data_IF_472154168753
#
_entry.id   IF_472154168753
#
_cell.length_a   1.000
_cell.length_b   1.000
_cell.length_c   1.000
_cell.angle_alpha   90.00
_cell.angle_beta   90.00
_cell.angle_gamma   90.00
#
_symmetry.space_group_name_H-M   'P 1'
#
loop_
_entity.id
_entity.type
_entity.pdbx_description
1 polymer ?
#
# COMPACT_ATOMS: atom_id res chain seq x y z
N UNK A 1 15.89 4.72 -8.04
CA UNK A 1 14.48 5.38 -7.97
C UNK A 1 13.71 5.51 -9.19
N UNK A 2 14.23 5.48 -10.47
CA UNK A 2 13.73 5.39 -11.23
C UNK A 2 13.27 4.08 -11.91
N UNK A 3 13.93 3.23 -11.57
CA UNK A 3 13.40 1.93 -11.57
C UNK A 3 12.24 1.85 -10.84
N UNK A 4 11.83 1.64 -10.11
CA UNK A 4 11.20 1.76 -8.11
C UNK A 4 9.91 2.59 -8.98
N UNK A 5 10.20 3.86 -9.32
CA UNK A 5 9.36 4.57 -9.55
C UNK A 5 8.20 4.41 -10.85
N UNK A 6 9.19 4.04 -11.55
CA UNK A 6 8.18 3.13 -13.13
C UNK A 6 7.64 1.90 -12.92
N UNK A 7 8.22 0.82 -11.74
CA UNK A 7 7.25 -0.39 -11.37
C UNK A 7 6.48 0.22 -10.88
N UNK A 8 6.12 0.99 -10.07
CA UNK A 8 4.79 1.50 -8.97
C UNK A 8 4.13 2.52 -10.03
N UNK A 9 4.79 2.90 -10.99
CA UNK A 9 3.44 3.46 -12.41
C UNK A 9 3.04 2.66 -13.07
N UNK A 10 3.62 1.64 -13.30
CA UNK A 10 3.13 0.52 -14.26
C UNK A 10 2.20 -0.31 -13.93
N UNK A 11 2.25 -0.47 -12.31
CA UNK A 11 1.42 -0.89 -11.48
C UNK A 11 -0.02 -0.84 -11.14
N UNK A 12 0.39 0.39 -11.22
CA UNK A 12 -0.91 1.24 -10.73
C UNK A 12 -1.58 1.89 -11.89
N UNK A 13 -1.09 2.16 -12.87
CA UNK A 13 -1.70 1.83 -14.37
C UNK A 13 -2.69 0.80 -14.49
N UNK A 14 -2.09 -0.16 -14.70
CA UNK A 14 -2.45 -1.46 -14.60
C UNK A 14 -3.88 -1.68 -13.58
N UNK A 15 -4.24 -1.55 -12.51
CA UNK A 15 -5.16 -1.54 -11.83
C UNK A 15 -6.25 -0.55 -11.82
N UNK A 16 -5.75 0.11 -12.33
CA UNK A 16 -6.25 1.33 -13.08
C UNK A 16 -7.35 0.99 -13.73
N UNK A 17 -7.11 0.53 -15.12
CA UNK A 17 -6.99 -0.15 -16.23
C UNK A 17 -7.74 -1.08 -16.06
N UNK A 18 -7.81 -1.78 -14.90
CA UNK A 18 -8.76 -2.99 -14.26
C UNK A 18 -10.07 -1.98 -13.61
N UNK A 19 -10.33 -0.99 -13.63
CA UNK A 19 -11.17 -0.15 -12.86
C UNK A 19 -11.20 -0.55 -11.30
N UNK A 20 -10.07 -1.05 -10.41
CA UNK A 20 -9.37 -1.28 -9.14
C UNK A 20 -9.04 0.20 -8.53
N UNK A 21 -9.04 0.94 -9.42
CA UNK A 21 -8.48 2.37 -8.40
C UNK A 21 -9.11 3.76 -9.78
N UNK A 22 -9.26 4.32 -9.07
CA UNK A 22 -10.21 5.89 -9.79
C UNK A 22 -9.31 6.27 -10.29
N UNK A 23 -9.07 6.63 -11.22
CA UNK A 23 -7.83 7.77 -11.98
C UNK A 23 -8.57 8.99 -12.53
N UNK A 24 -8.44 10.32 -12.00
CA UNK A 24 -8.62 11.81 -12.48
C UNK A 24 -7.38 11.96 -13.77
N UNK A 25 -8.07 11.99 -14.88
CA UNK A 25 -7.14 12.82 -15.72
C UNK A 25 -7.01 14.06 -15.72
N UNK A 26 -6.13 14.98 -14.49
CA UNK A 26 -6.07 16.53 -14.13
C UNK A 26 -5.93 16.87 -15.09
N UNK A 27 -6.43 17.45 -16.52
CA UNK A 27 -6.29 18.00 -17.26
C UNK A 27 -4.81 17.36 -18.68
N UNK A 28 -4.30 16.89 -17.75
CA UNK A 28 -2.87 16.84 -18.59
C UNK A 28 -3.21 15.87 -20.30
N UNK A 29 -1.99 15.94 -20.84
CA UNK A 29 -2.06 14.85 -22.31
C UNK A 29 -0.75 13.63 -21.86
N UNK A 30 -1.35 12.62 -22.31
CA UNK A 30 -0.74 11.43 -21.85
C UNK A 30 -1.31 10.05 -21.57
N UNK A 31 -0.49 8.98 -21.50
CA UNK A 31 -1.09 7.74 -21.04
C UNK A 31 -0.79 8.22 -19.13
N UNK A 32 -2.18 7.29 -18.64
CA UNK A 32 -2.19 6.69 -17.40
C UNK A 32 -0.96 6.69 -16.56
N UNK A 33 -0.17 5.59 -17.02
CA UNK A 33 1.48 5.72 -16.23
C UNK A 33 2.30 7.01 -16.02
N UNK A 34 2.12 7.79 -16.64
CA UNK A 34 2.92 9.16 -16.94
C UNK A 34 2.14 9.77 -15.94
N UNK A 35 0.62 10.18 -15.64
CA UNK A 35 -0.29 10.65 -14.92
C UNK A 35 0.38 10.05 -13.18
N UNK A 36 0.29 9.00 -13.11
CA UNK A 36 0.61 8.17 -11.91
C UNK A 36 2.13 8.73 -12.03
N UNK A 37 3.38 8.81 -13.05
CA UNK A 37 4.56 9.05 -12.16
C UNK A 37 4.58 10.51 -11.86
N UNK A 38 4.14 11.51 -12.51
CA UNK A 38 3.81 12.74 -11.62
C UNK A 38 3.24 12.66 -10.16
N UNK A 39 2.67 11.98 -9.63
CA UNK A 39 1.81 11.83 -8.82
C UNK A 39 2.50 11.31 -7.57
N UNK A 40 3.31 10.13 -8.56
CA UNK A 40 4.00 9.48 -7.17
C UNK A 40 5.60 10.63 -6.90
N UNK A 41 5.98 11.04 -7.92
CA UNK A 41 7.27 12.04 -7.43
C UNK A 41 6.86 13.24 -7.04
N UNK A 42 5.94 13.13 -7.57
CA UNK A 42 5.06 14.60 -6.16
C UNK A 42 4.98 14.37 -4.84
N UNK A 43 4.31 13.39 -4.83
CA UNK A 43 4.13 12.92 -3.25
C UNK A 43 5.58 12.75 -2.47
N UNK A 44 6.81 11.97 -3.69
CA UNK A 44 7.56 11.68 -2.54
C UNK A 44 8.72 12.78 -2.64
N UNK A 45 8.32 14.08 -3.30
CA UNK A 45 9.07 15.36 -3.03
C UNK A 45 8.51 15.99 -2.08
N UNK A 46 6.91 15.87 -1.99
CA UNK A 46 6.42 16.64 -1.03
C UNK A 46 6.93 15.64 0.46
N UNK A 47 6.62 14.14 0.52
CA UNK A 47 7.26 13.71 1.75
C UNK A 47 8.60 14.13 2.44
N UNK A 48 9.65 14.01 1.09
CA UNK A 48 10.89 14.33 1.89
C UNK A 48 11.37 15.89 1.70
N UNK A 49 10.22 16.98 1.82
CA UNK A 49 10.52 18.24 2.34
C UNK A 49 10.01 18.53 4.31
N UNK A 50 8.75 17.53 4.22
CA UNK A 50 8.11 17.50 5.54
C UNK A 50 9.00 16.25 6.93
N UNK A 51 9.83 15.39 5.83
CA UNK A 51 10.17 14.01 6.63
C UNK A 51 11.78 13.85 6.42
N UNK A 52 12.68 13.73 7.30
CA UNK A 52 14.12 13.51 7.07
C UNK A 52 13.90 11.82 6.41
N UNK A 53 15.06 11.76 5.52
CA UNK A 53 15.51 10.69 5.23
C UNK A 53 15.38 8.98 5.64
N UNK A 54 15.99 9.26 7.20
CA UNK A 54 15.60 8.11 8.24
C UNK A 54 13.64 7.85 8.37
N UNK A 55 12.94 8.69 9.03
CA UNK A 55 11.91 8.45 9.04
C UNK A 55 10.89 8.32 7.97
N UNK A 56 11.45 8.67 6.42
CA UNK A 56 10.93 8.02 5.33
C UNK A 56 11.28 6.31 5.14
N UNK A 57 12.60 6.03 5.39
CA UNK A 57 13.10 5.07 5.45
C UNK A 57 11.97 3.98 6.60
N UNK A 58 11.78 4.61 7.37
CA UNK A 58 11.07 3.86 8.72
C UNK A 58 9.85 3.41 8.12
N UNK A 59 9.22 4.65 7.75
CA UNK A 59 7.79 4.87 7.10
C UNK A 59 7.29 3.77 6.02
N UNK A 60 8.18 3.51 5.29
CA UNK A 60 8.09 2.97 4.15
C UNK A 60 8.24 0.87 4.92
N UNK A 61 9.86 0.94 5.66
CA UNK A 61 9.96 -0.31 6.50
C UNK A 61 8.34 -0.79 7.14
N UNK A 62 7.90 -0.33 7.67
CA UNK A 62 6.54 -0.40 8.43
C UNK A 62 5.41 -0.77 7.67
N UNK A 63 5.14 -0.18 6.98
CA UNK A 63 4.24 -0.58 5.58
C UNK A 63 4.74 -1.59 4.55
N UNK A 64 5.83 -1.82 4.56
CA UNK A 64 6.12 -2.86 3.68
C UNK A 64 6.24 -4.09 4.38
N UNK A 65 6.42 -4.39 5.78
CA UNK A 65 6.52 -5.35 6.76
C UNK A 65 4.90 -5.70 6.96
N UNK A 66 3.69 -4.77 7.27
CA UNK A 66 2.55 -5.01 7.06
C UNK A 66 1.89 -5.40 6.23
N UNK A 67 2.17 -4.44 5.10
CA UNK A 67 1.80 -5.37 3.50
C UNK A 67 2.06 -6.87 3.44
N UNK A 68 3.20 -7.36 3.97
CA UNK A 68 3.93 -8.53 3.36
C UNK A 68 2.81 -9.38 4.82
N UNK A 69 2.40 -9.30 5.81
CA UNK A 69 1.78 -9.77 6.93
C UNK A 69 0.87 -9.76 6.40
N UNK A 70 -0.05 -9.05 5.31
CA UNK A 70 -1.67 -9.17 4.85
C UNK A 70 -1.89 -10.01 3.64
N UNK A 71 -0.80 -9.95 3.29
CA UNK A 71 -0.44 -10.58 1.79
C UNK A 71 -0.46 -11.76 1.95
N UNK A 72 0.76 -12.37 3.47
CA UNK A 72 0.92 -13.99 3.37
C UNK A 72 -0.38 -14.37 3.83
N UNK A 73 -0.76 -13.52 5.06
CA UNK A 73 -2.16 -13.87 5.60
C UNK A 73 -2.92 -14.13 4.95
N UNK A 74 -3.27 -13.34 3.88
CA UNK A 74 -4.34 -13.70 2.72
C UNK A 74 -4.27 -14.34 2.00
N UNK A 75 -3.24 -14.87 1.58
CA UNK A 75 -2.53 -16.15 0.75
C UNK A 75 -2.83 -17.20 1.47
N UNK A 76 -2.39 -17.61 2.99
CA UNK A 76 -2.50 -18.82 3.83
C UNK A 76 -4.27 -18.68 4.15
N UNK A 77 -4.89 -17.52 4.55
CA UNK A 77 -6.67 -17.78 4.84
C UNK A 77 -7.41 -18.31 3.44
N UNK A 78 -7.53 -17.34 2.24
CA UNK A 78 -7.97 -17.61 0.93
C UNK A 78 -7.41 -18.08 0.11
N UNK A 79 -6.12 -18.18 -0.38
CA UNK A 79 -5.45 -19.18 -1.55
C UNK A 79 -4.92 -20.23 -1.42
N UNK A 80 -4.67 -20.68 -0.47
CA UNK A 80 -3.77 -21.42 0.09
C UNK A 80 -4.16 -23.10 -0.86
N UNK A 81 -5.27 -23.20 -0.78
CA UNK A 81 -5.93 -24.49 -1.40
C UNK A 81 -5.76 -24.59 -3.00
N UNK A 82 -5.81 -23.07 -3.97
CA UNK A 82 -6.17 -22.88 -4.77
C UNK A 82 -4.75 -22.78 -5.81
N UNK A 83 -3.47 -22.52 -4.44
CA UNK A 83 -1.91 -22.22 -5.48
C UNK A 83 -1.17 -23.48 -5.12
N UNK A 84 -1.51 -24.31 -4.33
CA UNK A 84 -1.15 -25.31 -3.62
C UNK A 84 -0.02 -24.47 -3.00
N UNK A 85 0.42 -23.64 -2.08
CA UNK A 85 0.96 -22.96 -0.90
C UNK A 85 1.21 -23.87 0.07
N UNK A 86 2.73 -24.20 0.24
CA UNK A 86 3.09 -24.51 1.38
C UNK A 86 3.13 -23.79 2.57
N UNK A 87 2.33 -24.22 3.93
CA UNK A 87 1.55 -23.90 4.78
C UNK A 87 2.91 -23.39 5.62
N UNK A 88 3.61 -24.45 5.76
CA UNK A 88 4.76 -23.89 6.86
C UNK A 88 5.75 -22.93 6.18
N UNK A 89 6.23 -22.82 5.26
CA UNK A 89 6.93 -21.41 4.54
C UNK A 89 5.98 -20.00 4.42
N UNK A 90 5.00 -20.04 4.69
CA UNK A 90 3.83 -18.89 4.60
C UNK A 90 3.97 -18.83 6.28
N UNK A 91 3.52 -19.69 7.39
CA UNK A 91 3.61 -19.23 8.51
C UNK A 91 5.01 -18.69 8.89
N UNK A 92 5.85 -19.14 8.65
CA UNK A 92 7.41 -18.61 9.06
C UNK A 92 7.98 -17.54 8.71
N UNK A 93 7.44 -17.08 7.36
CA UNK A 93 7.43 -15.89 7.03
C UNK A 93 6.35 -14.98 7.76
N UNK A 94 5.55 -15.10 8.13
CA UNK A 94 4.44 -13.89 9.51
C UNK A 94 5.14 -14.47 10.28
N UNK A 95 6.06 -15.22 10.77
CA UNK A 95 6.65 -15.16 12.69
C UNK A 95 7.82 -14.03 11.99
N UNK A 96 8.25 -14.35 10.85
CA UNK A 96 9.70 -13.63 10.48
C UNK A 96 9.25 -12.04 10.59
N UNK A 97 8.13 -12.37 9.93
CA UNK A 97 7.68 -10.32 9.37
C UNK A 97 7.46 -9.61 11.11
N UNK A 98 6.39 -10.55 11.54
CA UNK A 98 6.25 -10.07 12.80
C UNK A 98 7.59 -9.74 14.13
N UNK A 99 8.29 -10.75 13.85
CA UNK A 99 9.48 -10.25 14.85
C UNK A 99 10.36 -9.36 14.29
N UNK A 100 10.26 -9.07 13.23
CA UNK A 100 11.35 -7.90 12.65
C UNK A 100 10.38 -6.59 12.65
N UNK A 101 9.04 -6.42 12.47
CA UNK A 101 8.20 -5.65 13.12
C UNK A 101 8.49 -4.69 14.75
N UNK A 102 8.33 -6.20 15.63
CA UNK A 102 8.07 -6.02 16.72
C UNK A 102 9.67 -5.10 17.40
N UNK A 103 10.72 -6.07 16.82
CA UNK A 103 11.68 -5.70 17.18
C UNK A 103 11.98 -3.46 16.42
N UNK A 104 11.75 -3.39 15.35
CA UNK A 104 11.79 -2.64 14.29
C UNK A 104 10.90 -1.31 15.30
N UNK A 105 9.67 -1.44 15.56
CA UNK A 105 8.92 -0.90 16.70
C UNK A 105 9.75 -0.25 17.95
N UNK A 106 10.29 -1.46 18.53
CA UNK A 106 10.68 -1.14 20.01
C UNK A 106 12.32 -0.24 19.75
N UNK A 107 12.87 -0.18 19.01
CA UNK A 107 13.80 0.70 18.60
C UNK A 107 13.23 1.91 18.30
N UNK A 108 12.48 2.20 17.49
CA UNK A 108 12.10 3.35 16.99
C UNK A 108 10.87 3.93 18.12
N UNK A 109 10.28 3.25 19.07
CA UNK A 109 9.72 3.66 20.37
C UNK A 109 10.56 4.46 21.20
N UNK A 110 11.78 4.11 20.95
CA UNK A 110 12.53 4.86 22.15
C UNK A 110 13.48 6.08 21.20
N UNK A 111 13.60 5.84 19.73
CA UNK A 111 14.29 7.05 18.83
C UNK A 111 13.80 7.69 18.67
N UNK A 112 12.88 8.11 17.66
CA UNK A 112 12.09 8.46 17.11
C UNK A 112 10.20 7.82 16.85
N UNK A 113 9.39 8.55 18.20
CA UNK A 113 8.26 8.06 17.98
C UNK A 113 7.11 9.06 17.15
N UNK A 114 7.95 10.09 16.62
CA UNK A 114 6.95 10.99 15.27
C UNK A 114 6.37 9.68 14.38
N UNK A 115 7.21 8.70 14.04
CA UNK A 115 7.15 7.61 12.62
C UNK A 115 5.86 6.92 13.25
N UNK A 116 6.25 6.61 14.65
CA UNK A 116 5.08 5.23 14.86
C UNK A 116 3.74 5.87 14.64
N UNK A 117 3.58 7.52 15.20
CA UNK A 117 2.25 8.06 15.42
C UNK A 117 1.73 8.25 13.71
N UNK A 118 3.04 8.53 12.92
CA UNK A 118 2.35 9.00 11.52
C UNK A 118 2.50 7.69 10.93
N UNK A 119 2.77 6.42 10.64
CA UNK A 119 2.75 5.56 10.27
C UNK A 119 1.51 4.97 11.24
N UNK A 120 0.73 4.89 12.22
CA UNK A 120 -0.91 4.48 12.71
C UNK A 120 -1.29 5.23 12.17
N UNK A 121 -0.99 6.83 11.67
CA UNK A 121 -2.25 7.76 10.90
C UNK A 121 -2.64 7.46 9.91
N UNK A 122 -0.98 7.19 8.70
CA UNK A 122 -1.51 6.81 7.59
C UNK A 122 -2.07 5.31 7.38
N UNK A 123 -1.31 4.59 8.23
CA UNK A 123 -2.44 2.85 7.73
C UNK A 123 -3.92 3.10 7.92
N UNK A 124 -4.77 4.29 9.28
CA UNK A 124 -5.47 4.21 9.61
C UNK A 124 -6.41 5.04 8.48
N UNK A 125 -5.65 6.11 7.95
CA UNK A 125 -6.22 6.63 6.97
C UNK A 125 -6.39 5.69 5.19
N UNK A 126 -5.30 5.39 4.97
CA UNK A 126 -5.54 3.93 4.06
C UNK A 126 -6.27 3.21 3.90
N UNK A 127 -6.82 2.77 5.40
CA UNK A 127 -7.77 1.54 5.70
C UNK A 127 -9.24 2.59 5.60
N UNK A 128 -9.33 3.50 5.87
CA UNK A 128 -10.54 4.55 5.97
C UNK A 128 -10.99 4.91 4.09
N UNK A 129 -9.99 5.53 3.95
CA UNK A 129 -10.09 5.62 1.90
C UNK A 129 -10.65 4.40 1.33
N UNK A 130 -10.14 3.18 1.35
CA UNK A 130 -10.09 1.77 0.96
C UNK A 130 -11.47 1.61 1.24
N UNK A 131 -11.97 1.87 2.59
CA UNK A 131 -13.76 1.41 3.71
C UNK A 131 -14.54 2.20 2.22
N UNK A 132 -14.47 3.66 2.99
CA UNK A 132 -14.75 4.64 2.01
C UNK A 132 -15.64 4.14 0.43
N UNK A 133 -13.86 3.89 -0.38
CA UNK A 133 -14.11 3.91 -1.98
C UNK A 133 -14.79 2.35 -2.13
N UNK A 134 -14.27 0.84 -1.55
CA UNK A 134 -15.49 -0.20 -1.61
C UNK A 134 -16.56 -0.17 -1.21
N UNK A 135 -17.43 0.78 -0.26
CA UNK A 135 -18.79 1.21 0.14
C UNK A 135 -19.20 1.91 -1.12
N UNK A 136 -18.49 2.72 -1.41
CA UNK A 136 -18.64 3.75 -3.13
C UNK A 136 -19.37 2.92 -4.40
N UNK A 137 -18.25 2.12 -4.43
CA UNK A 137 -18.49 0.93 -5.43
C UNK A 137 -19.89 -0.06 -5.47
N UNK A 138 -19.63 -0.41 -4.05
CA UNK A 138 -21.02 -1.49 -3.72
C UNK A 138 -22.45 -1.00 -4.31
N UNK A 139 -22.39 0.63 -3.85
CA UNK A 139 -23.85 1.07 -4.52
C UNK A 139 -24.10 1.07 -5.65
N UNK A 140 -22.85 1.36 -6.66
CA UNK A 140 -22.97 1.19 -7.66
C UNK A 140 -23.70 0.36 -8.94
N UNK A 141 -23.43 -1.13 -8.72
CA UNK A 141 -23.57 -2.15 -8.75
C UNK A 141 -25.08 -2.42 -9.06
N UNK A 142 -25.43 -2.19 -7.72
CA UNK A 142 -27.48 -1.95 -7.62
C UNK A 142 -28.11 -1.52 -8.26
N UNK A 143 -27.98 -0.07 -8.95
CA UNK A 143 -28.91 0.34 -9.93
C UNK A 143 -28.51 -0.11 -11.26
N UNK A 144 -27.29 -0.39 -11.53
CA UNK A 144 -27.33 -1.02 -13.13
C UNK A 144 -28.07 -2.25 -13.22
N UNK A 145 -28.64 -2.78 -12.22
CA UNK A 145 -29.07 -4.24 -12.56
C UNK A 145 -30.35 -4.25 -12.39
N UNK A 146 -31.24 -2.76 -12.22
CA UNK A 146 -32.63 -2.41 -12.09
C UNK A 146 -33.21 -1.44 -13.52
N UNK A 147 -32.42 -1.37 -14.49
CA UNK A 147 -32.54 -0.62 -15.91
C UNK A 147 -32.49 -1.47 -16.94
#
# INVERSE_FOLDING_TARGET
VIASAFAVSRMLAMLTDMKLVPHSHFGMPGDIQKHTLVYTIALAMFLTVFFDLSRIASLGAIFYIIMDIAVHWGIFRYLRKQINANAFILIAAIVMDVVVLGAFLMIKAQTDMLVIYVSIAAIAFIFIGERLFLRSYSHADHSKSAE
#
